data_IF_741877343778
#
_entry.id   IF_741877343778
#
_cell.length_a   1.000
_cell.length_b   1.000
_cell.length_c   1.000
_cell.angle_alpha   90.00
_cell.angle_beta   90.00
_cell.angle_gamma   90.00
#
_symmetry.space_group_name_H-M   'P 1'
#
loop_
_entity.id
_entity.type
_entity.pdbx_description
1 polymer ?
#
# COMPACT_ATOMS: atom_id res chain seq x y z
N UNK A 1 -3.83 31.32 22.72
CA UNK A 1 -4.59 29.73 21.78
C UNK A 1 -4.73 29.23 23.41
N UNK A 2 -5.79 28.14 22.68
CA UNK A 2 -6.51 27.30 23.34
C UNK A 2 -5.34 26.04 23.61
N UNK A 3 -5.35 24.96 24.35
CA UNK A 3 -4.66 24.41 24.95
C UNK A 3 -5.64 22.67 24.47
N UNK A 4 -5.55 21.54 23.00
CA UNK A 4 -6.38 20.95 22.84
C UNK A 4 -5.71 19.68 23.56
N UNK A 5 -5.83 19.14 24.66
CA UNK A 5 -5.13 17.68 25.06
C UNK A 5 -6.06 16.22 24.06
N UNK A 6 -5.21 15.16 24.38
CA UNK A 6 -6.32 13.61 23.83
C UNK A 6 -7.33 13.46 24.03
N UNK A 7 -7.64 13.63 25.35
CA UNK A 7 -8.76 14.20 25.90
C UNK A 7 -10.12 14.75 25.70
N UNK A 8 -9.80 16.22 25.14
CA UNK A 8 -10.27 16.89 24.51
C UNK A 8 -10.80 16.78 22.93
N UNK A 9 -10.13 16.21 22.11
CA UNK A 9 -10.01 15.53 20.51
C UNK A 9 -10.32 14.32 20.48
N UNK A 10 -10.49 13.36 21.46
CA UNK A 10 -11.58 12.11 21.67
C UNK A 10 -13.05 12.80 22.12
N UNK A 11 -13.28 13.71 22.69
CA UNK A 11 -14.62 14.29 23.08
C UNK A 11 -15.50 14.29 22.06
N UNK A 12 -14.58 15.55 21.24
CA UNK A 12 -14.66 15.64 19.71
C UNK A 12 -15.53 15.18 18.63
N UNK A 13 -14.68 13.72 18.65
CA UNK A 13 -14.68 12.87 17.78
C UNK A 13 -15.78 11.90 18.05
N UNK A 14 -15.99 11.90 19.32
CA UNK A 14 -17.72 11.43 20.12
C UNK A 14 -18.93 12.12 19.43
N UNK A 15 -18.41 13.32 19.83
CA UNK A 15 -19.74 14.41 19.16
C UNK A 15 -19.81 14.52 17.31
N UNK A 16 -18.63 14.69 17.07
CA UNK A 16 -18.87 14.97 15.39
C UNK A 16 -18.81 13.77 14.30
N UNK A 17 -18.01 12.49 14.70
CA UNK A 17 -17.86 11.58 13.57
C UNK A 17 -19.29 10.59 13.72
N UNK A 18 -19.27 10.22 12.64
CA UNK A 18 -20.23 9.47 12.18
C UNK A 18 -20.80 7.73 12.93
N UNK A 19 -21.37 7.91 12.68
CA UNK A 19 -21.83 6.30 14.01
C UNK A 19 -21.47 4.86 13.43
N UNK A 20 -20.59 5.01 12.44
CA UNK A 20 -19.68 4.25 11.65
C UNK A 20 -18.79 4.05 11.82
N UNK A 21 -17.98 5.51 12.39
CA UNK A 21 -16.68 5.67 12.65
C UNK A 21 -16.12 4.99 13.48
N UNK A 22 -14.52 4.76 13.61
CA UNK A 22 -13.55 3.90 14.78
C UNK A 22 -13.61 5.41 15.62
N UNK A 23 -13.30 4.62 16.98
CA UNK A 23 -13.09 6.34 18.10
C UNK A 23 -11.90 5.84 18.64
N UNK A 24 -11.21 6.73 18.76
CA UNK A 24 -9.67 6.86 19.02
C UNK A 24 -10.37 6.17 20.77
N UNK A 25 -10.78 6.66 21.67
CA UNK A 25 -11.19 6.66 22.79
C UNK A 25 -11.61 4.98 22.87
N UNK A 26 -11.88 4.32 21.65
CA UNK A 26 -12.16 2.77 21.88
C UNK A 26 -11.11 2.14 21.15
N UNK A 27 -10.18 2.28 20.98
CA UNK A 27 -9.37 1.73 20.09
C UNK A 27 -8.53 0.32 21.37
N UNK A 28 -8.72 -0.63 20.16
CA UNK A 28 -8.51 -2.22 21.27
C UNK A 28 -6.85 -1.78 21.62
N UNK A 29 -6.68 -2.77 23.11
CA UNK A 29 -5.83 -2.56 23.36
C UNK A 29 -4.52 -2.86 22.31
N UNK A 30 -3.22 -2.39 22.84
CA UNK A 30 -2.18 -2.56 22.08
C UNK A 30 -1.26 -3.97 22.65
N UNK A 31 -0.39 -4.85 21.81
CA UNK A 31 -0.19 -5.82 22.60
C UNK A 31 0.87 -5.80 23.53
N UNK A 32 1.44 -4.39 23.62
CA UNK A 32 2.72 -4.16 24.76
C UNK A 32 1.90 -3.17 25.29
N UNK A 33 1.69 -2.47 26.94
CA UNK A 33 1.10 -1.50 27.53
C UNK A 33 1.85 -0.17 27.51
N UNK A 34 0.98 0.64 27.25
CA UNK A 34 1.93 1.95 27.28
C UNK A 34 1.16 3.21 27.78
N UNK A 35 2.14 4.33 28.40
CA UNK A 35 1.10 5.17 28.60
C UNK A 35 0.18 6.20 27.44
N UNK A 36 -0.81 6.81 27.65
CA UNK A 36 -1.58 7.51 26.80
C UNK A 36 -0.90 8.52 26.50
N UNK A 37 -0.76 9.39 25.46
CA UNK A 37 0.12 10.56 24.74
C UNK A 37 -1.19 11.55 25.44
N UNK A 38 -0.27 12.45 26.48
CA UNK A 38 -0.93 13.75 26.29
C UNK A 38 -1.97 14.38 25.58
N UNK A 39 -0.93 14.55 24.41
CA UNK A 39 -2.05 15.19 23.29
C UNK A 39 -2.18 14.75 22.16
N UNK A 40 -1.95 13.55 21.77
CA UNK A 40 -2.13 12.47 20.60
C UNK A 40 -3.05 12.00 20.43
N UNK A 41 -3.70 11.63 19.50
CA UNK A 41 -4.71 10.40 20.17
C UNK A 41 -4.25 8.86 19.67
N UNK A 42 -4.65 7.87 19.74
CA UNK A 42 -4.01 6.62 19.60
C UNK A 42 -3.89 5.82 17.94
N UNK A 43 -4.67 6.68 17.21
CA UNK A 43 -4.51 6.52 15.47
C UNK A 43 -3.53 7.73 15.27
N UNK A 44 -3.07 8.60 15.64
CA UNK A 44 -2.39 9.43 15.39
C UNK A 44 -0.65 9.18 15.87
N UNK A 45 -0.66 8.46 17.24
CA UNK A 45 0.49 7.87 17.52
C UNK A 45 0.86 6.53 16.25
N UNK A 46 -0.01 5.91 16.06
CA UNK A 46 0.64 4.94 15.02
C UNK A 46 0.76 6.00 13.42
N UNK A 47 0.21 6.59 13.37
CA UNK A 47 0.75 7.38 12.00
C UNK A 47 1.85 7.98 11.75
N UNK A 48 2.59 8.17 13.46
CA UNK A 48 3.70 9.00 13.30
C UNK A 48 4.54 7.83 13.49
N UNK A 49 4.41 7.31 14.10
CA UNK A 49 5.21 5.63 14.17
C UNK A 49 5.26 4.79 12.82
N UNK A 50 4.60 4.48 11.82
CA UNK A 50 4.41 4.16 10.72
C UNK A 50 5.34 5.47 9.70
N UNK A 51 5.39 6.65 9.70
CA UNK A 51 6.19 7.76 9.31
C UNK A 51 7.74 7.53 9.13
N UNK A 52 7.98 6.73 10.56
CA UNK A 52 9.17 7.23 10.96
C UNK A 52 10.01 5.69 10.84
N UNK A 53 9.02 5.04 10.69
CA UNK A 53 9.87 3.23 10.02
C UNK A 53 11.11 3.42 9.08
N UNK A 54 11.50 2.53 9.26
CA UNK A 54 12.15 1.91 7.80
C UNK A 54 11.51 1.22 6.79
N UNK A 55 10.90 0.70 6.87
CA UNK A 55 10.06 0.20 5.46
C UNK A 55 9.21 1.51 4.69
N UNK A 56 9.15 2.26 5.67
CA UNK A 56 7.85 3.47 5.14
C UNK A 56 9.01 4.39 4.55
N UNK A 57 10.45 4.38 4.54
CA UNK A 57 11.66 5.79 4.21
C UNK A 57 12.09 4.55 2.86
N UNK A 58 11.88 3.05 2.91
CA UNK A 58 12.30 2.14 1.33
C UNK A 58 11.33 2.79 0.50
N UNK A 59 10.12 2.97 0.65
CA UNK A 59 8.44 3.68 -0.36
C UNK A 59 9.32 4.33 -1.47
N UNK A 60 10.54 5.47 -1.21
CA UNK A 60 11.46 6.22 -1.67
C UNK A 60 11.91 5.48 -2.98
N UNK A 61 12.61 4.31 -2.60
CA UNK A 61 13.18 3.26 -3.68
C UNK A 61 12.94 2.10 -4.33
N UNK A 62 11.16 2.10 -4.10
CA UNK A 62 10.43 1.26 -4.73
C UNK A 62 9.65 1.59 -5.94
N UNK A 63 9.84 1.00 -6.92
CA UNK A 63 9.19 1.18 -8.41
C UNK A 63 7.05 1.05 -7.58
N UNK A 64 6.32 1.85 -8.09
CA UNK A 64 4.99 1.64 -8.10
C UNK A 64 4.82 0.43 -9.48
N UNK A 65 4.98 0.95 -10.48
CA UNK A 65 4.50 0.57 -11.87
C UNK A 65 5.75 0.05 -12.69
N UNK A 66 6.14 1.12 -13.39
CA UNK A 66 7.18 0.97 -14.36
C UNK A 66 8.70 0.86 -13.99
N UNK A 67 9.15 -0.83 -14.08
CA UNK A 67 10.56 -0.83 -13.77
C UNK A 67 11.35 -0.19 -14.65
N UNK A 68 12.02 0.38 -13.47
CA UNK A 68 13.56 1.24 -13.86
C UNK A 68 13.10 2.25 -14.81
N UNK A 69 12.18 3.26 -14.87
CA UNK A 69 11.24 4.24 -15.89
C UNK A 69 12.69 4.65 -16.17
N UNK A 70 12.66 5.50 -17.79
CA UNK A 70 13.73 6.38 -17.87
C UNK A 70 13.34 8.11 -17.77
N UNK A 71 13.16 8.49 -16.61
CA UNK A 71 12.79 9.43 -16.01
C UNK A 71 12.77 10.23 -15.10
N UNK A 72 12.40 11.26 -14.68
CA UNK A 72 12.37 12.13 -13.58
C UNK A 72 11.33 12.34 -12.81
N UNK A 73 10.08 12.10 -13.11
CA UNK A 73 8.55 12.03 -13.08
C UNK A 73 7.83 10.97 -12.60
N UNK A 74 8.34 9.81 -12.90
CA UNK A 74 7.11 8.50 -12.53
C UNK A 74 7.18 8.14 -10.64
N UNK A 75 5.73 7.70 -11.03
CA UNK A 75 5.27 7.46 -9.94
C UNK A 75 6.71 6.67 -8.37
N UNK A 76 7.13 6.97 -7.80
CA UNK A 76 7.39 6.30 -6.81
C UNK A 76 6.26 5.52 -5.46
N UNK A 77 6.65 4.30 -4.94
CA UNK A 77 5.59 3.90 -4.19
C UNK A 77 5.24 4.83 -3.10
N UNK A 78 6.44 5.40 -2.60
CA UNK A 78 6.04 6.53 -1.49
C UNK A 78 5.26 7.98 -1.91
N UNK A 79 5.38 8.29 -3.09
CA UNK A 79 4.81 9.23 -4.01
C UNK A 79 2.98 8.70 -4.08
N UNK A 80 3.04 7.28 -4.57
CA UNK A 80 1.92 6.40 -4.81
C UNK A 80 1.29 6.90 -3.25
N UNK A 81 1.94 6.02 -1.86
CA UNK A 81 1.32 6.10 -0.52
C UNK A 81 0.72 7.56 -0.52
N UNK A 82 1.44 8.49 -0.64
CA UNK A 82 1.36 9.67 -0.06
C UNK A 82 -0.37 10.52 -0.61
N UNK A 83 -0.35 10.04 -2.15
CA UNK A 83 -2.10 10.29 -2.84
C UNK A 83 -2.87 10.05 -2.60
N UNK A 84 -2.65 8.26 -1.77
CA UNK A 84 -3.62 7.27 -0.88
C UNK A 84 -3.90 7.85 0.02
N UNK A 85 -3.42 8.37 0.99
CA UNK A 85 -3.20 9.15 2.03
C UNK A 85 -4.53 10.60 2.41
N UNK A 86 -3.85 11.04 0.93
CA UNK A 86 -4.40 12.27 0.59
C UNK A 86 -5.65 12.22 0.12
N UNK A 87 -5.95 11.13 -0.91
CA UNK A 87 -7.54 10.85 -1.15
C UNK A 87 -8.27 9.98 -0.03
N UNK A 88 -7.68 9.00 0.51
CA UNK A 88 -8.35 8.85 2.08
C UNK A 88 -9.02 9.36 3.12
N UNK A 89 -8.27 10.23 3.01
CA UNK A 89 -8.50 11.98 4.27
C UNK A 89 -9.37 12.48 3.80
N UNK A 90 -9.44 12.34 2.64
CA UNK A 90 -10.26 13.74 2.09
C UNK A 90 -11.79 12.73 1.96
N UNK A 91 -11.76 11.88 1.99
CA UNK A 91 -13.16 10.24 1.68
C UNK A 91 -13.76 10.68 3.13
N UNK A 92 -12.77 10.52 4.24
CA UNK A 92 -13.19 10.17 5.86
C UNK A 92 -13.52 11.39 6.01
N UNK A 93 -12.83 12.59 5.76
CA UNK A 93 -13.26 13.39 5.97
C UNK A 93 -15.20 13.90 5.66
N UNK A 94 -15.02 13.80 4.48
CA UNK A 94 -16.48 14.30 3.49
C UNK A 94 -17.87 12.73 4.45
N UNK A 95 -17.08 11.95 4.85
CA UNK A 95 -18.23 10.93 5.36
C UNK A 95 -18.00 11.04 7.20
N UNK A 96 -17.27 11.87 7.36
CA UNK A 96 -17.49 12.43 8.73
C UNK A 96 -16.51 11.02 9.63
N UNK A 97 -15.69 10.10 9.03
CA UNK A 97 -15.13 9.05 9.47
C UNK A 97 -13.77 9.07 10.33
N UNK A 98 -13.01 8.49 11.37
CA UNK A 98 -11.81 8.98 11.71
C UNK A 98 -10.84 9.07 10.52
N UNK A 99 -10.01 10.59 10.53
CA UNK A 99 -9.38 11.14 9.27
C UNK A 99 -7.81 10.27 9.96
N UNK A 100 -7.56 10.35 11.09
CA UNK A 100 -6.36 9.88 11.90
C UNK A 100 -6.21 8.76 11.84
N UNK A 101 -7.23 7.77 11.99
CA UNK A 101 -6.70 5.93 11.42
C UNK A 101 -6.99 5.82 9.64
N UNK A 102 -7.96 6.65 8.98
CA UNK A 102 -7.72 6.63 8.02
C UNK A 102 -6.38 6.60 7.23
N UNK A 103 -5.36 7.80 7.97
CA UNK A 103 -4.08 8.23 7.18
C UNK A 103 -2.77 7.25 7.85
N UNK A 104 -3.44 6.50 9.09
CA UNK A 104 -2.73 5.51 9.29
C UNK A 104 -2.74 4.30 8.42
N UNK A 105 -3.65 4.24 8.28
CA UNK A 105 -3.92 2.61 7.03
C UNK A 105 -3.08 2.92 5.79
N UNK A 106 -3.63 4.44 5.42
CA UNK A 106 -3.29 4.45 3.74
C UNK A 106 -1.58 4.75 4.25
N UNK A 107 -0.81 5.03 4.99
CA UNK A 107 0.21 5.34 5.01
C UNK A 107 0.90 4.27 5.02
N UNK A 108 0.65 3.00 6.11
CA UNK A 108 0.60 1.38 6.09
C UNK A 108 0.56 0.94 4.91
N UNK A 109 -0.43 0.73 4.02
CA UNK A 109 -0.95 -0.64 3.24
C UNK A 109 0.22 -1.12 2.51
N UNK A 110 1.24 -0.26 2.09
CA UNK A 110 2.05 -0.18 1.12
C UNK A 110 3.86 -0.50 1.77
N UNK A 111 3.80 -0.68 2.90
CA UNK A 111 5.18 -1.00 3.53
C UNK A 111 5.82 -2.26 3.08
N UNK A 112 5.19 -3.32 3.50
CA UNK A 112 4.95 -4.68 2.82
C UNK A 112 5.97 -5.19 1.32
N UNK A 113 5.38 -4.26 0.40
CA UNK A 113 6.01 -4.70 -0.46
C UNK A 113 7.56 -5.18 -0.69
N UNK A 114 7.28 -5.85 -1.56
CA UNK A 114 8.94 -6.77 -2.02
C UNK A 114 9.23 -5.48 -3.63
N UNK A 115 10.95 -5.60 -3.46
CA UNK A 115 11.48 -4.76 -4.81
C UNK A 115 10.35 -5.27 -6.11
N UNK A 116 10.52 -4.23 -6.84
CA UNK A 116 9.84 -4.50 -8.71
C UNK A 116 7.94 -4.57 -8.46
N UNK A 117 7.62 -3.97 -7.44
CA UNK A 117 6.15 -3.97 -6.78
C UNK A 117 5.53 -5.23 -7.43
N UNK A 118 4.50 -6.03 -8.05
CA UNK A 118 3.82 -6.80 -8.49
C UNK A 118 5.21 -7.77 -8.77
N UNK A 119 5.72 -7.79 -9.78
CA UNK A 119 6.61 -8.84 -10.12
C UNK A 119 7.48 -9.35 -8.79
N UNK A 120 7.77 -8.80 -7.89
CA UNK A 120 8.39 -8.87 -6.34
C UNK A 120 7.37 -9.87 -5.54
N UNK A 121 6.02 -9.78 -5.94
CA UNK A 121 4.95 -10.35 -4.97
C UNK A 121 4.98 -11.83 -5.53
N UNK A 122 4.88 -11.97 -7.55
CA UNK A 122 4.85 -12.86 -7.46
C UNK A 122 6.11 -13.82 -8.02
N UNK A 123 6.94 -13.23 -7.25
CA UNK A 123 8.32 -13.60 -6.97
C UNK A 123 8.77 -14.60 -5.78
N UNK A 124 7.95 -13.92 -5.13
CA UNK A 124 7.73 -14.39 -3.53
C UNK A 124 6.61 -15.66 -3.04
N UNK A 125 5.75 -15.48 -3.99
CA UNK A 125 4.57 -15.89 -3.62
C UNK A 125 4.73 -17.67 -3.81
N UNK A 126 5.23 -18.35 -5.23
CA UNK A 126 5.49 -19.70 -5.00
C UNK A 126 6.25 -20.39 -4.38
N UNK A 127 7.15 -19.26 -3.22
CA UNK A 127 8.31 -19.80 -2.29
C UNK A 127 8.16 -19.98 -1.06
N UNK A 128 6.29 -19.91 -0.81
CA UNK A 128 5.78 -19.87 0.84
C UNK A 128 4.77 -21.16 0.28
N UNK A 129 4.39 -21.92 0.96
CA UNK A 129 3.30 -22.83 1.10
C UNK A 129 2.17 -22.21 1.02
N UNK A 130 1.68 -21.30 2.15
CA UNK A 130 0.93 -20.03 2.38
C UNK A 130 0.68 -19.15 0.89
N UNK A 131 1.75 -18.67 0.05
CA UNK A 131 1.54 -18.22 -0.37
C UNK A 131 2.59 -16.79 0.36
N UNK A 132 2.88 -15.29 -1.16
CA UNK A 132 3.12 -14.46 -0.04
C UNK A 132 2.58 -12.95 -0.41
N UNK A 133 1.95 -12.38 0.22
CA UNK A 133 0.70 -10.64 -0.35
C UNK A 133 2.12 -9.46 0.74
N UNK A 134 2.08 -8.94 -0.35
CA UNK A 134 2.32 -7.62 0.54
C UNK A 134 2.09 -6.95 1.45
N UNK A 135 0.49 -6.74 1.66
CA UNK A 135 -0.09 -6.65 2.74
C UNK A 135 -0.52 -7.18 4.13
N UNK A 136 -0.45 -8.89 3.89
CA UNK A 136 0.29 -9.28 5.19
C UNK A 136 1.34 -9.24 5.55
N UNK A 137 2.60 -9.01 4.96
CA UNK A 137 3.60 -8.79 5.01
C UNK A 137 3.96 -7.35 5.67
N UNK A 138 3.12 -7.06 4.98
CA UNK A 138 3.26 -5.21 6.08
C UNK A 138 2.82 -5.39 6.94
N UNK A 139 2.24 -6.04 8.02
CA UNK A 139 1.45 -6.52 9.45
C UNK A 139 3.18 -7.04 9.65
N UNK A 140 3.22 -8.25 8.98
CA UNK A 140 4.67 -8.26 9.76
C UNK A 140 5.92 -7.84 9.70
N UNK A 141 6.04 -6.79 8.94
CA UNK A 141 6.99 -5.37 9.32
C UNK A 141 6.88 -4.91 10.36
N UNK A 142 5.56 -4.18 11.05
CA UNK A 142 5.02 -3.88 11.98
C UNK A 142 4.69 -4.22 13.35
N UNK A 143 4.59 -5.37 12.99
CA UNK A 143 4.81 -6.66 14.31
C UNK A 143 5.73 -7.10 14.65
N UNK A 144 6.68 -7.72 13.92
CA UNK A 144 7.89 -8.78 14.16
C UNK A 144 9.19 -8.18 13.84
N UNK A 145 9.29 -7.42 12.09
CA UNK A 145 10.46 -7.02 11.93
C UNK A 145 10.93 -5.98 12.11
N UNK A 146 10.23 -4.77 12.35
CA UNK A 146 10.12 -3.58 13.21
C UNK A 146 8.90 -3.08 14.22
N UNK A 147 8.55 -3.70 15.78
CA UNK A 147 7.61 -4.12 16.35
C UNK A 147 7.68 -2.11 16.44
N UNK A 148 6.52 -1.60 16.35
CA UNK A 148 5.60 -0.66 16.18
C UNK A 148 4.73 -0.64 17.38
N UNK A 149 4.38 -1.48 17.29
CA UNK A 149 3.17 -1.62 18.51
C UNK A 149 2.08 -0.90 18.11
N UNK A 150 1.43 -1.03 17.11
CA UNK A 150 0.12 -0.71 16.67
C UNK A 150 -0.87 -0.89 16.79
N UNK A 151 -1.96 -0.09 16.92
CA UNK A 151 -3.16 -0.59 17.34
C UNK A 151 -4.14 -1.66 17.01
N UNK A 152 -4.61 -2.69 17.13
CA UNK A 152 -5.37 -3.96 16.35
C UNK A 152 -6.14 -3.19 14.87
N UNK A 153 -6.85 -2.13 14.79
CA UNK A 153 -7.36 -1.40 14.26
C UNK A 153 -6.48 -1.02 12.81
N UNK A 154 -5.51 -0.31 13.02
CA UNK A 154 -4.45 -0.18 11.80
C UNK A 154 -3.80 -1.53 11.32
N UNK A 155 -3.43 -2.07 12.16
CA UNK A 155 -3.13 -3.74 11.82
C UNK A 155 -3.94 -4.35 10.64
N UNK A 156 -5.23 -4.34 11.16
CA UNK A 156 -6.02 -4.73 10.24
C UNK A 156 -6.44 -4.18 9.35
N UNK A 157 -6.61 -2.76 9.01
CA UNK A 157 -6.60 -2.26 8.09
C UNK A 157 -5.79 -2.10 6.98
N UNK A 158 -4.21 -2.27 7.39
CA UNK A 158 -3.19 -2.56 6.81
C UNK A 158 -2.97 -4.29 6.02
N UNK A 159 -3.45 -5.34 6.81
CA UNK A 159 -4.04 -6.94 6.16
C UNK A 159 -5.06 -7.00 5.32
N UNK A 160 -5.97 -5.93 5.61
CA UNK A 160 -7.13 -6.22 4.50
C UNK A 160 -7.32 -4.94 3.41
N UNK A 161 -6.03 -4.61 3.54
CA UNK A 161 -6.18 -3.23 2.21
C UNK A 161 -6.05 -3.54 0.66
N UNK A 162 -5.96 -4.76 0.46
CA UNK A 162 -6.20 -5.23 -0.46
C UNK A 162 -7.95 -5.89 -0.93
N UNK A 163 -8.08 -5.33 -2.03
CA UNK A 163 -9.32 -5.99 -2.85
C UNK A 163 -9.24 -7.59 -2.49
N UNK A 164 -8.34 -8.38 -2.86
CA UNK A 164 -8.72 -9.66 -2.53
C UNK A 164 -8.48 -10.41 -1.29
N UNK A 165 -8.67 -9.65 -0.30
CA UNK A 165 -8.57 -10.34 1.02
C UNK A 165 -10.02 -9.86 1.84
N UNK A 166 -10.42 -11.51 1.93
CA UNK A 166 -11.68 -12.09 2.38
C UNK A 166 -11.80 -12.41 3.88
N UNK A 167 -12.51 -11.80 4.75
CA UNK A 167 -13.26 -10.91 5.02
C UNK A 167 -12.44 -9.40 4.85
N UNK A 168 -13.27 -8.47 4.22
CA UNK A 168 -13.51 -6.80 4.24
C UNK A 168 -12.57 -6.27 5.76
N UNK A 169 -11.59 -5.16 5.87
CA UNK A 169 -11.53 -4.51 6.85
C UNK A 169 -12.64 -4.46 7.49
N UNK A 170 -12.23 -4.48 8.91
CA UNK A 170 -13.31 -4.52 9.89
C UNK A 170 -13.63 -2.99 10.26
N UNK A 171 -12.90 -1.79 9.80
CA UNK A 171 -13.73 -0.82 10.29
C UNK A 171 -13.59 0.01 8.69
N UNK A 172 -15.25 1.10 8.84
CA UNK A 172 -15.15 1.60 7.79
C UNK A 172 -13.42 2.45 6.86
N UNK A 173 -13.02 3.12 8.11
CA UNK A 173 -11.95 3.69 7.66
C UNK A 173 -10.70 2.99 6.74
N UNK A 174 -10.52 1.46 6.95
CA UNK A 174 -10.15 0.54 5.68
C UNK A 174 -10.64 0.24 4.76
N UNK A 175 -12.11 0.33 4.79
CA UNK A 175 -12.51 0.89 3.57
C UNK A 175 -12.46 1.88 2.91
N UNK A 176 -12.14 2.67 3.20
CA UNK A 176 -11.80 3.78 2.61
C UNK A 176 -10.48 3.86 2.10
N UNK A 177 -9.17 2.97 2.90
CA UNK A 177 -8.21 2.68 2.30
C UNK A 177 -8.00 2.28 0.93
N UNK A 178 -9.28 0.91 0.75
CA UNK A 178 -9.00 0.33 -0.45
C UNK A 178 -9.60 1.18 -1.37
N UNK A 179 -10.70 1.49 -1.30
CA UNK A 179 -11.34 3.13 -2.08
C UNK A 179 -10.16 3.68 -2.96
N UNK A 180 -9.43 4.55 -1.79
CA UNK A 180 -8.34 5.16 -2.02
C UNK A 180 -7.33 4.76 -2.90
N UNK A 181 -6.88 3.78 -2.21
CA UNK A 181 -5.66 3.06 -3.41
C UNK A 181 -6.32 3.03 -4.26
N UNK A 182 -7.28 2.66 -4.57
CA UNK A 182 -8.23 2.13 -6.55
C UNK A 182 -7.85 3.31 -6.89
N UNK A 183 -8.54 4.37 -6.33
CA UNK A 183 -8.61 5.71 -7.05
C UNK A 183 -7.35 6.18 -7.46
N UNK A 184 -6.59 5.89 -6.34
CA UNK A 184 -5.19 7.03 -6.65
C UNK A 184 -4.57 6.33 -8.07
N UNK A 185 -4.44 5.06 -7.80
CA UNK A 185 -3.58 4.07 -8.93
C UNK A 185 -4.50 4.23 -9.96
N UNK A 186 -5.43 4.18 -10.20
CA UNK A 186 -5.84 4.73 -11.72
C UNK A 186 -6.12 5.62 -12.30
N UNK A 187 -5.99 7.17 -11.72
CA UNK A 187 -5.97 8.23 -11.89
C UNK A 187 -3.96 8.62 -12.26
N UNK A 188 -2.98 7.91 -11.17
CA UNK A 188 -1.98 8.47 -11.94
C UNK A 188 -1.22 7.63 -12.95
N UNK A 189 -1.91 6.29 -12.88
CA UNK A 189 -0.82 5.28 -13.54
C UNK A 189 -0.86 5.76 -15.21
N UNK A 190 -3.03 5.51 -15.05
CA UNK A 190 -3.26 6.53 -16.78
C UNK A 190 -2.43 8.08 -16.75
N UNK A 191 -2.47 8.59 -15.86
CA UNK A 191 -1.28 9.66 -16.05
C UNK A 191 0.45 9.01 -16.72
N UNK A 192 0.80 8.93 -15.78
CA UNK A 192 1.98 8.27 -16.17
C UNK A 192 1.91 7.20 -17.83
N UNK A 193 1.17 6.99 -18.11
CA UNK A 193 0.68 5.70 -19.50
C UNK A 193 0.82 6.82 -20.28
N UNK A 194 -0.23 8.26 -19.90
CA UNK A 194 -0.37 8.90 -21.11
C UNK A 194 1.56 9.51 -21.31
N UNK A 195 1.57 10.04 -20.18
CA UNK A 195 3.28 10.95 -20.39
C UNK A 195 4.14 9.82 -21.38
N UNK A 196 4.21 8.62 -21.24
CA UNK A 196 5.15 7.70 -21.32
C UNK A 196 4.40 7.61 -23.15
N UNK A 197 3.13 7.92 -23.38
CA UNK A 197 3.18 7.56 -25.26
C UNK A 197 2.08 6.12 -24.96
N UNK A 198 1.74 5.30 -24.10
CA UNK A 198 1.53 4.06 -23.66
C UNK A 198 0.33 4.26 -24.04
N UNK A 199 -0.78 5.08 -23.49
CA UNK A 199 -2.33 5.62 -23.39
C UNK A 199 -2.16 6.80 -24.39
N UNK A 200 -3.24 6.45 -25.61
CA UNK A 200 -3.95 7.31 -26.21
C UNK A 200 -5.81 7.29 -25.19
N UNK A 201 -5.91 8.34 -25.10
CA UNK A 201 -7.49 8.63 -24.06
C UNK A 201 -8.47 8.37 -25.14
N UNK A 202 -8.12 8.23 -26.30
CA UNK A 202 -8.86 7.66 -27.18
C UNK A 202 -9.62 6.06 -27.37
N UNK A 203 -8.27 5.41 -27.04
CA UNK A 203 -8.25 3.49 -26.52
C UNK A 203 -9.69 2.94 -25.52
N UNK A 204 -9.80 3.89 -24.57
CA UNK A 204 -10.61 3.92 -23.55
C UNK A 204 -11.89 3.74 -23.73
N UNK A 205 -12.90 2.59 -23.81
CA UNK A 205 -14.03 2.36 -23.76
C UNK A 205 -14.60 3.75 -23.36
N UNK A 206 -15.62 3.76 -24.43
CA UNK A 206 -16.59 5.19 -24.62
C UNK A 206 -17.57 5.29 -23.14
N UNK A 207 -17.82 4.26 -23.12
CA UNK A 207 -18.76 3.97 -22.11
C UNK A 207 -18.18 4.18 -20.50
N UNK A 208 -16.85 3.91 -20.44
CA UNK A 208 -15.90 4.36 -19.13
C UNK A 208 -15.99 5.72 -19.08
N UNK A 209 -15.23 6.57 -20.47
CA UNK A 209 -15.29 7.83 -20.61
C UNK A 209 -16.60 8.66 -20.39
N UNK A 210 -17.68 8.19 -20.99
CA UNK A 210 -18.57 8.60 -20.18
C UNK A 210 -19.37 8.52 -18.48
N UNK A 211 -18.53 7.30 -17.93
CA UNK A 211 -18.74 7.54 -16.57
C UNK A 211 -17.83 8.07 -15.62
N UNK A 212 -16.90 7.97 -16.23
CA UNK A 212 -15.94 8.56 -15.12
C UNK A 212 -14.97 10.07 -15.23
N UNK A 213 -15.41 10.35 -17.10
CA UNK A 213 -14.87 11.43 -17.47
C UNK A 213 -13.40 10.98 -18.35
N UNK A 214 -12.62 11.55 -18.65
CA UNK A 214 -11.21 11.46 -19.74
C UNK A 214 -10.10 11.25 -18.85
N UNK A 215 -9.14 10.12 -19.37
CA UNK A 215 -8.68 9.99 -18.20
C UNK A 215 -7.69 10.72 -17.31
N UNK A 216 -7.58 10.91 -16.33
CA UNK A 216 -6.23 11.59 -15.67
C UNK A 216 -6.74 11.97 -14.32
N UNK A 217 -6.04 13.00 -13.72
CA UNK A 217 -6.63 13.70 -12.61
C UNK A 217 -8.03 14.45 -12.30
N UNK A 218 -8.72 14.30 -12.99
CA UNK A 218 -10.48 13.71 -13.01
C UNK A 218 -10.97 13.17 -11.91
N UNK A 219 -10.41 11.44 -12.17
CA UNK A 219 -10.75 11.06 -12.02
C UNK A 219 -11.08 10.39 -10.59
N UNK A 220 -9.73 11.62 -9.90
CA UNK A 220 -9.82 11.39 -7.97
C UNK A 220 -10.99 11.85 -7.73
N UNK A 221 -11.54 13.37 -8.60
CA UNK A 221 -12.11 13.76 -7.82
C UNK A 221 -13.67 13.30 -8.37
N UNK A 222 -14.08 12.85 -9.34
CA UNK A 222 -15.24 11.80 -9.65
C UNK A 222 -15.78 10.64 -8.63
N UNK A 223 -14.78 10.08 -8.75
CA UNK A 223 -14.45 8.27 -8.10
C UNK A 223 -14.64 8.91 -6.68
N UNK A 224 -14.54 10.05 -6.02
CA UNK A 224 -14.35 9.85 -4.58
C UNK A 224 -16.02 10.63 -4.35
N UNK A 225 -16.32 11.49 -5.34
CA UNK A 225 -17.36 11.50 -5.29
C UNK A 225 -18.66 11.01 -5.16
N UNK A 226 -18.34 9.88 -6.09
CA UNK A 226 -19.40 8.67 -6.18
C UNK A 226 -19.39 7.85 -5.21
N UNK A 227 -18.40 7.55 -4.63
CA UNK A 227 -17.60 6.84 -3.26
C UNK A 227 -18.89 7.30 -1.92
N UNK A 228 -18.70 8.66 -1.78
CA UNK A 228 -18.86 9.63 -1.14
C UNK A 228 -20.81 10.02 -0.79
N UNK A 229 -21.49 9.65 -2.19
CA UNK A 229 -22.84 9.85 -2.19
C UNK A 229 -22.82 8.53 -1.72
N UNK A 230 -22.60 7.72 -2.32
CA UNK A 230 -23.26 6.30 -2.18
C UNK A 230 -22.83 5.66 -1.16
N UNK A 231 -21.82 5.96 -0.29
CA UNK A 231 -21.97 5.81 1.25
C UNK A 231 -22.89 6.30 2.12
N UNK A 232 -23.08 7.99 1.70
CA UNK A 232 -23.86 8.47 2.40
C UNK A 232 -25.64 7.55 2.49
N UNK A 233 -26.17 7.39 1.02
CA UNK A 233 -27.22 6.68 0.83
C UNK A 233 -27.44 5.62 1.36
N UNK A 234 -25.71 4.79 1.45
CA UNK A 234 -26.40 3.19 2.10
C UNK A 234 -26.19 3.32 3.86
N UNK A 235 -25.58 4.41 4.12
CA UNK A 235 -24.84 4.52 5.51
C UNK A 235 -23.82 3.39 5.89
N UNK A 236 -23.11 3.18 5.21
CA UNK A 236 -21.78 2.20 5.07
C UNK A 236 -20.98 3.15 4.00
N UNK A 237 -19.78 2.64 4.12
CA UNK A 237 -18.45 2.84 2.76
C UNK A 237 -18.46 2.23 1.50
N UNK A 238 -19.23 2.64 0.57
CA UNK A 238 -19.30 2.24 -0.36
C UNK A 238 -19.37 2.77 -1.69
N UNK A 239 -19.90 2.05 -2.88
CA UNK A 239 -19.97 2.71 -3.98
C UNK A 239 -21.22 1.89 -4.59
N UNK A 240 -21.88 2.72 -5.42
CA UNK A 240 -22.97 1.97 -6.30
C UNK A 240 -22.46 1.05 -7.06
N UNK A 241 -23.41 -0.06 -7.48
CA UNK A 241 -22.83 -1.41 -7.93
C UNK A 241 -22.73 -1.54 -9.36
N UNK A 242 -23.24 -0.43 -10.42
CA UNK A 242 -22.93 -0.17 -11.76
C UNK A 242 -21.34 0.42 -11.76
N UNK A 243 -21.33 1.54 -10.67
CA UNK A 243 -20.01 2.46 -10.29
C UNK A 243 -19.14 1.10 -10.29
N UNK A 244 -18.88 0.54 -9.07
CA UNK A 244 -18.08 -0.41 -8.97
C UNK A 244 -17.54 -1.32 -9.94
N UNK A 245 -18.45 -1.70 -10.80
CA UNK A 245 -18.37 -2.74 -11.58
C UNK A 245 -17.37 -1.82 -12.86
N UNK A 246 -17.94 -0.56 -13.35
CA UNK A 246 -17.19 0.16 -14.28
C UNK A 246 -16.09 0.22 -13.33
N UNK A 247 -15.58 0.87 -12.38
CA UNK A 247 -14.39 0.53 -11.79
C UNK A 247 -13.24 -0.79 -11.74
N UNK A 248 -13.81 -1.79 -11.80
CA UNK A 248 -13.11 -3.00 -12.09
C UNK A 248 -13.18 -3.35 -13.62
N UNK A 249 -14.35 -2.76 -14.20
CA UNK A 249 -13.70 -2.98 -15.77
C UNK A 249 -12.89 -1.92 -16.01
N UNK A 250 -12.55 -0.75 -15.97
CA UNK A 250 -11.79 -0.01 -15.83
C UNK A 250 -10.24 -0.43 -15.20
N UNK A 251 -10.57 -1.07 -14.13
CA UNK A 251 -9.05 -1.90 -13.70
C UNK A 251 -8.01 -2.83 -14.57
N UNK A 252 -9.40 -3.56 -14.95
CA UNK A 252 -9.00 -4.71 -15.74
C UNK A 252 -8.20 -3.93 -17.09
N UNK A 253 -8.79 -3.12 -17.96
CA UNK A 253 -8.37 -2.96 -19.05
C UNK A 253 -7.21 -1.76 -19.08
N UNK A 254 -6.84 -1.07 -17.71
CA UNK A 254 -5.30 -0.75 -17.32
C UNK A 254 -4.34 -1.78 -17.20
N UNK A 255 -4.96 -2.71 -16.63
CA UNK A 255 -4.05 -4.26 -16.45
C UNK A 255 -3.60 -4.52 -18.00
N UNK A 256 -4.44 -4.80 -18.85
CA UNK A 256 -4.22 -5.10 -20.26
C UNK A 256 -3.77 -4.31 -20.86
N UNK A 257 -3.81 -3.19 -20.81
CA UNK A 257 -3.58 -1.94 -21.52
C UNK A 257 -1.87 -1.48 -20.92
N UNK A 258 -1.87 -1.07 -20.06
CA UNK A 258 -0.67 -0.64 -19.11
C UNK A 258 0.39 -1.35 -18.41
N UNK A 259 -0.09 -2.61 -18.08
CA UNK A 259 0.84 -3.34 -17.24
C UNK A 259 1.59 -4.54 -18.14
N UNK A 260 0.24 -5.38 -18.86
CA UNK A 260 0.77 -7.14 -19.42
C UNK A 260 1.17 -6.79 -20.97
N UNK A 261 2.10 -5.33 -21.15
CA UNK A 261 2.57 -5.00 -22.27
C UNK A 261 4.00 -6.04 -22.41
N UNK A 262 3.92 -6.28 -23.75
CA UNK A 262 5.25 -7.31 -24.43
C UNK A 262 6.77 -6.75 -23.87
N UNK A 263 7.07 -5.48 -24.05
CA UNK A 263 8.34 -5.05 -23.40
C UNK A 263 8.08 -4.90 -21.82
N UNK A 264 7.54 -5.07 -20.96
CA UNK A 264 7.27 -5.21 -19.67
C UNK A 264 7.97 -6.59 -19.27
N UNK A 265 7.39 -7.69 -19.91
CA UNK A 265 7.29 -8.96 -19.31
C UNK A 265 8.76 -9.16 -19.82
N UNK A 266 9.47 -8.70 -20.22
CA UNK A 266 11.23 -9.07 -20.46
C UNK A 266 11.76 -8.91 -19.12
N UNK A 267 11.43 -7.62 -18.62
CA UNK A 267 11.96 -7.33 -17.73
C UNK A 267 10.94 -7.03 -16.30
N UNK A 268 10.13 -7.80 -16.26
CA UNK A 268 9.34 -8.86 -15.17
C UNK A 268 10.43 -9.65 -14.87
N UNK A 269 10.47 -10.97 -15.78
CA UNK A 269 11.14 -11.98 -15.69
C UNK A 269 12.10 -11.92 -15.20
N UNK A 270 12.97 -11.03 -15.48
CA UNK A 270 14.14 -10.56 -15.12
C UNK A 270 14.54 -10.27 -13.62
N UNK A 271 13.56 -9.35 -12.96
CA UNK A 271 12.24 -8.85 -11.70
C UNK A 271 12.71 -10.00 -11.10
N UNK A 272 12.01 -11.32 -11.21
CA UNK A 272 11.64 -12.63 -10.75
C UNK A 272 12.61 -12.99 -10.47
N UNK A 273 13.42 -13.61 -10.93
CA UNK A 273 14.89 -14.11 -11.43
C UNK A 273 15.47 -12.90 -10.25
N UNK A 274 15.82 -11.78 -10.41
CA UNK A 274 16.86 -11.68 -9.59
C UNK A 274 16.13 -11.74 -8.37
N UNK A 275 14.97 -12.16 -7.71
CA UNK A 275 14.29 -11.87 -6.12
C UNK A 275 14.68 -13.30 -5.78
N UNK A 276 14.15 -14.39 -6.68
CA UNK A 276 14.51 -15.99 -6.72
C UNK A 276 15.90 -16.31 -6.20
N UNK A 277 16.91 -15.68 -7.46
CA UNK A 277 18.46 -15.89 -7.57
C UNK A 277 19.05 -15.43 -5.88
N UNK A 278 18.45 -14.08 -4.62
CA UNK A 278 19.08 -13.54 -3.74
C UNK A 278 18.11 -14.50 -2.75
N UNK A 279 17.24 -14.45 -2.22
CA UNK A 279 16.51 -15.37 -1.84
C UNK A 279 16.87 -16.72 -1.74
N UNK A 280 17.10 -17.25 -2.83
CA UNK A 280 17.86 -19.19 -2.88
C UNK A 280 19.66 -18.71 -2.24
N UNK A 281 20.09 -17.39 -2.28
CA UNK A 281 21.65 -17.27 -1.93
C UNK A 281 21.40 -17.04 -0.44
N UNK A 282 20.41 -16.03 0.29
CA UNK A 282 20.44 -15.91 1.89
C UNK A 282 19.57 -17.08 2.41
N UNK A 283 19.16 -17.91 1.69
CA UNK A 283 18.90 -18.99 2.67
C UNK A 283 19.61 -20.21 2.92
N UNK A 284 21.06 -20.27 1.34
CA UNK A 284 21.86 -21.02 1.72
C UNK A 284 22.87 -20.85 2.52
N UNK A 285 23.40 -19.14 2.71
CA UNK A 285 24.25 -18.67 3.56
C UNK A 285 23.33 -17.55 4.76
N UNK A 286 22.64 -17.97 5.34
CA UNK A 286 21.56 -17.19 6.42
C UNK A 286 22.76 -16.13 7.60
N UNK A 287 24.23 -16.43 7.18
CA UNK A 287 24.91 -15.71 8.25
C UNK A 287 25.59 -14.12 7.29
N UNK A 288 24.95 -14.35 5.78
CA UNK A 288 24.89 -13.12 5.44
C UNK A 288 23.34 -12.27 5.87
N UNK A 289 22.33 -12.93 6.34
CA UNK A 289 21.24 -11.82 6.49
C UNK A 289 21.30 -11.37 8.03
N UNK A 290 21.27 -9.71 7.57
CA UNK A 290 21.15 -9.01 8.85
C UNK A 290 20.64 -9.13 9.87
N UNK A 291 21.13 -9.29 11.40
CA UNK A 291 20.73 -10.05 12.71
C UNK A 291 18.58 -9.35 13.09
N UNK A 292 18.70 -8.62 12.48
CA UNK A 292 17.08 -8.01 12.41
C UNK A 292 15.60 -9.08 11.79
N UNK A 293 16.25 -9.88 10.49
CA UNK A 293 15.98 -10.63 9.82
C UNK A 293 15.90 -12.03 10.48
N UNK A 294 17.16 -12.14 11.36
CA UNK A 294 17.41 -13.77 11.65
C UNK A 294 16.29 -14.05 13.20
N UNK A 295 14.97 -13.91 13.04
CA UNK A 295 14.39 -13.80 14.11
C UNK A 295 14.48 -15.65 14.54
N UNK A 296 14.26 -15.45 16.10
CA UNK A 296 14.52 -16.77 16.74
C UNK A 296 12.80 -17.71 16.12
N UNK A 297 13.26 -18.84 15.91
CA UNK A 297 12.25 -19.70 15.60
C UNK A 297 11.92 -19.61 14.11
N UNK A 298 12.44 -18.59 13.66
CA UNK A 298 11.83 -18.40 11.85
C UNK A 298 12.87 -19.19 10.93
N UNK A 299 12.53 -20.22 9.58
CA UNK A 299 13.37 -20.64 8.68
C UNK A 299 14.36 -19.69 8.10
N UNK A 300 15.17 -20.20 8.05
CA UNK A 300 16.00 -19.51 6.66
C UNK A 300 15.41 -19.39 5.43
N UNK A 301 14.46 -19.47 5.47
CA UNK A 301 13.54 -19.50 4.01
C UNK A 301 13.01 -18.30 4.60
N UNK A 302 12.18 -18.31 5.28
CA UNK A 302 11.68 -16.89 5.96
C UNK A 302 12.35 -15.73 6.53
N UNK A 303 13.67 -16.01 7.26
CA UNK A 303 14.32 -14.74 7.04
C UNK A 303 15.03 -14.46 5.84
N UNK A 304 15.27 -15.22 4.48
CA UNK A 304 15.53 -15.15 3.61
C UNK A 304 14.73 -14.28 3.05
N UNK A 305 13.36 -14.80 2.73
CA UNK A 305 12.15 -14.03 1.81
C UNK A 305 11.43 -12.46 2.88
N UNK A 306 12.35 -12.48 4.17
CA UNK A 306 11.33 -10.99 4.62
C UNK A 306 12.74 -10.14 4.61
N UNK A 307 14.12 -10.48 4.65
CA UNK A 307 15.78 -10.09 3.93
C UNK A 307 15.64 -9.26 2.78
N UNK A 308 15.39 -9.70 1.30
CA UNK A 308 15.10 -9.59 0.26
C UNK A 308 13.75 -8.65 -0.13
N UNK A 309 12.69 -9.16 0.90
CA UNK A 309 11.22 -8.36 0.82
C UNK A 309 11.50 -6.90 1.04
N UNK A 310 12.70 -6.83 2.25
CA UNK A 310 12.95 -5.62 3.11
C UNK A 310 14.09 -4.76 1.83
N UNK A 311 14.41 -5.54 0.71
CA UNK A 311 15.36 -4.36 -0.35
C UNK A 311 14.51 -3.24 -1.13
N UNK A 312 15.46 -2.42 -1.42
CA UNK A 312 14.80 -1.26 -2.33
C UNK A 312 15.30 -2.32 -3.57
N UNK A 313 14.92 -1.50 -4.84
CA UNK A 313 14.77 -1.46 -6.08
C UNK A 313 16.22 -2.19 -6.56
N UNK A 314 17.03 -1.00 -6.30
CA UNK A 314 18.29 -0.40 -6.65
C UNK A 314 19.45 -1.34 -5.69
N UNK A 315 19.30 -1.41 -4.92
CA UNK A 315 19.47 -2.49 -3.58
C UNK A 315 19.64 -3.87 -3.89
N UNK A 316 18.31 -4.24 -4.17
CA UNK A 316 18.50 -5.62 -4.96
C UNK A 316 19.28 -6.16 -5.90
N UNK A 317 19.24 -4.94 -6.93
CA UNK A 317 20.08 -5.34 -8.31
C UNK A 317 21.22 -5.01 -8.35
N UNK A 318 21.87 -4.13 -7.24
CA UNK A 318 23.38 -4.19 -6.75
C UNK A 318 23.52 -5.50 -5.93
N UNK A 319 23.03 -6.11 -5.09
CA UNK A 319 23.24 -7.24 -4.45
C UNK A 319 23.08 -8.44 -4.69
N UNK A 320 22.65 -8.35 -5.94
CA UNK A 320 22.40 -9.67 -7.02
C UNK A 320 23.60 -9.48 -8.28
N UNK A 321 24.02 -8.46 -8.60
CA UNK A 321 25.00 -8.07 -9.86
C UNK A 321 27.14 -8.35 -8.82
N UNK A 322 26.92 -8.08 -7.31
CA UNK A 322 27.44 -8.23 -7.06
C UNK A 322 27.81 -9.76 -6.33
N UNK A 323 26.82 -10.90 -7.16
CA UNK A 323 27.12 -12.48 -6.71
C UNK A 323 26.41 -13.31 -7.42
N UNK A 324 26.34 -12.62 -8.67
CA UNK A 324 25.73 -13.58 -9.90
C UNK A 324 26.40 -12.87 -11.18
N UNK A 325 26.97 -12.05 -11.15
CA UNK A 325 28.09 -11.30 -12.18
C UNK A 325 28.93 -11.94 -12.63
N UNK A 326 29.28 -12.99 -13.81
CA UNK A 326 30.50 -13.30 -13.66
C UNK A 326 31.98 -12.36 -13.40
N UNK A 327 32.90 -12.31 -12.42
CA UNK A 327 34.03 -11.94 -12.33
C UNK A 327 34.89 -12.10 -13.27
N UNK A 328 35.60 -11.44 -14.07
CA UNK A 328 36.70 -11.42 -15.03
C UNK A 328 36.40 -11.48 -16.79
N UNK A 329 35.03 -11.52 -17.07
CA UNK A 329 34.75 -11.41 -18.59
C UNK A 329 34.86 -10.11 -18.94
N UNK A 330 36.22 -9.52 -19.27
CA UNK A 330 36.95 -8.35 -20.16
C UNK A 330 37.79 -8.98 -21.17
#
# INVERSE_FOLDING_TARGET
>A
MRRRTREVREAEEEALLSPIAARSRRARHRDVDEPEDPYRTAYERDRDRILHCKAFRRLKHKTQVFLNPEGDHFVTRLTHTLQVAQVGRSIANALALNEPLTEAICLGHDIGHAPFGHTGEDALAPLLEDGWQHAIHGVRIVEVLEPLNLTPEVRDGIRQSSWRNDPPPATAEGMVCRFADRIAYLAHDAQDAQRAGVLDPADLPAHLTDRFGPPGRSWIATMLTMVVDASVEAGEVTMRADDLEAMHELRTWMFEHIYLREEARAQSERGVRVIQDLVGHYRSHPEEIADAYRLPGSSDLQAAVDYVAGMSDKYAIRAHDQRFRPAGLY
#
